data_IF_174632246949
#
_entry.id   IF_174632246949
#
_cell.length_a   1.000
_cell.length_b   1.000
_cell.length_c   1.000
_cell.angle_alpha   90.00
_cell.angle_beta   90.00
_cell.angle_gamma   90.00
#
_symmetry.space_group_name_H-M   'P 1'
#
loop_
_entity.id
_entity.type
_entity.pdbx_description
1 polymer ?
#
# COMPACT_ATOMS: atom_id res chain seq x y z
N UNK A 1 6.65 -3.83 -7.21
CA UNK A 1 7.02 -4.48 -5.81
C UNK A 1 7.27 -5.74 -5.81
N UNK A 2 6.77 -6.43 -6.18
CA UNK A 2 6.08 -8.28 -6.03
C UNK A 2 8.01 -9.03 -6.37
N UNK A 3 8.74 -8.06 -7.01
CA UNK A 3 9.84 -9.10 -7.72
C UNK A 3 10.78 -9.02 -6.91
N UNK A 4 10.78 -7.95 -5.77
CA UNK A 4 12.01 -7.74 -4.35
C UNK A 4 11.29 -7.30 -3.11
N UNK A 5 9.85 -8.17 -3.11
CA UNK A 5 9.33 -7.85 -1.58
C UNK A 5 9.12 -9.38 -1.30
N UNK A 6 9.72 -10.45 -0.38
CA UNK A 6 9.14 -11.67 -0.23
C UNK A 6 8.01 -11.02 0.70
N UNK A 7 7.39 -10.23 0.94
CA UNK A 7 6.20 -9.86 1.73
C UNK A 7 5.52 -8.73 1.60
N UNK A 8 4.18 -9.48 1.86
CA UNK A 8 3.49 -8.03 0.95
C UNK A 8 2.37 -8.09 1.83
N UNK A 9 1.80 -7.50 2.67
CA UNK A 9 0.56 -7.88 3.56
C UNK A 9 0.05 -6.45 3.68
N UNK A 10 -1.49 -6.32 4.31
CA UNK A 10 -2.15 -5.31 4.34
C UNK A 10 -2.57 -5.73 5.81
N UNK A 11 -2.70 -4.26 6.95
CA UNK A 11 -2.76 -4.85 8.44
C UNK A 11 -3.77 -2.88 8.76
N UNK A 12 -4.97 -3.57 9.16
CA UNK A 12 -5.41 -2.25 9.45
C UNK A 12 -5.57 -1.82 10.79
N UNK A 13 -5.42 -0.39 11.02
CA UNK A 13 -5.69 -0.22 12.68
C UNK A 13 -6.99 0.60 13.10
N UNK A 14 -7.40 0.82 14.08
CA UNK A 14 -8.46 1.74 14.27
C UNK A 14 -8.00 3.35 14.46
N UNK A 15 -9.24 3.71 13.64
CA UNK A 15 -8.79 5.51 13.49
C UNK A 15 -10.02 5.83 15.18
N UNK A 16 -9.30 6.89 16.12
CA UNK A 16 -9.47 7.04 17.30
C UNK A 16 -10.85 8.10 16.85
N UNK A 17 -12.17 7.03 15.91
CA UNK A 17 -13.07 8.16 15.35
C UNK A 17 -14.57 7.60 15.54
N UNK A 18 -15.18 8.28 16.02
CA UNK A 18 -16.99 8.28 15.82
C UNK A 18 -17.16 7.51 14.69
N UNK A 19 -16.34 7.40 13.41
CA UNK A 19 -17.13 6.54 12.58
C UNK A 19 -16.90 5.36 12.32
N UNK A 20 -15.95 4.76 13.17
CA UNK A 20 -15.76 3.45 13.22
C UNK A 20 -14.49 3.12 11.76
N UNK A 21 -13.86 4.49 11.32
CA UNK A 21 -12.53 4.26 10.49
C UNK A 21 -11.40 3.62 10.53
N UNK A 22 -10.97 2.94 9.69
CA UNK A 22 -9.86 2.48 9.64
C UNK A 22 -8.09 2.70 9.09
N UNK A 23 -7.40 2.80 9.79
CA UNK A 23 -6.35 2.94 8.55
C UNK A 23 -5.90 1.63 8.14
N UNK A 24 -5.28 1.98 6.96
CA UNK A 24 -4.94 0.73 5.89
C UNK A 24 -3.66 0.80 5.44
N UNK A 25 -2.46 -0.52 5.79
CA UNK A 25 -1.17 0.00 5.71
C UNK A 25 -0.46 -1.20 5.00
N UNK A 26 -0.04 -1.21 3.89
CA UNK A 26 1.02 -1.88 3.29
C UNK A 26 2.11 -2.40 3.85
N UNK A 27 2.64 -2.86 4.41
CA UNK A 27 3.36 -3.85 5.27
C UNK A 27 4.57 -4.25 4.03
N UNK A 28 5.58 -4.47 4.10
CA UNK A 28 6.86 -5.07 3.54
C UNK A 28 8.01 -5.31 4.05
N UNK A 29 8.38 -6.55 3.18
CA UNK A 29 9.89 -6.84 3.67
C UNK A 29 10.74 -7.50 2.16
N UNK A 30 11.40 -5.91 1.85
CA UNK A 30 11.90 -5.83 0.92
C UNK A 30 13.54 -6.01 0.39
N UNK A 31 14.17 -6.68 -0.48
CA UNK A 31 15.69 -6.85 -0.48
C UNK A 31 15.99 -5.59 -0.60
N UNK A 32 17.06 -5.22 0.24
CA UNK A 32 18.08 -4.36 0.03
C UNK A 32 19.48 -4.54 -0.51
N UNK A 33 19.60 -4.71 -1.69
CA UNK A 33 20.44 -5.43 -2.61
C UNK A 33 21.49 -3.77 -2.90
N UNK A 34 22.55 -3.58 -2.43
CA UNK A 34 23.83 -2.73 -2.71
C UNK A 34 24.14 -2.83 -4.27
N UNK A 35 23.42 -3.33 -4.94
CA UNK A 35 23.84 -3.41 -6.16
C UNK A 35 22.97 -2.29 -7.12
N UNK A 36 21.58 -2.57 -6.45
CA UNK A 36 20.46 -1.27 -6.92
C UNK A 36 20.59 0.54 -6.32
N UNK A 37 22.04 0.37 -5.80
CA UNK A 37 22.20 1.64 -5.43
C UNK A 37 23.61 1.99 -6.17
N UNK A 38 22.99 3.08 -6.92
CA UNK A 38 24.31 3.61 -8.10
C UNK A 38 25.51 4.14 -7.04
N UNK A 39 25.12 5.24 -5.81
CA UNK A 39 26.49 4.97 -5.15
C UNK A 39 27.00 4.24 -3.71
N UNK A 40 26.38 2.84 -3.91
CA UNK A 40 27.39 1.76 -2.91
C UNK A 40 29.16 1.90 -3.51
N UNK A 41 29.61 2.86 -2.73
CA UNK A 41 31.31 2.36 -2.68
C UNK A 41 31.41 1.45 -1.47
N UNK A 42 32.99 0.84 -1.27
CA UNK A 42 33.46 0.25 -0.34
C UNK A 42 33.78 1.09 0.34
N UNK A 43 33.11 0.79 1.69
CA UNK A 43 33.86 1.49 3.00
C UNK A 43 35.69 1.35 2.58
N UNK A 44 36.30 1.85 3.64
CA UNK A 44 37.67 1.95 3.78
C UNK A 44 37.92 0.82 4.57
N UNK A 45 37.00 -0.07 5.20
CA UNK A 45 37.27 -1.12 6.17
C UNK A 45 37.58 -2.39 5.67
N UNK A 46 37.64 -2.85 4.29
CA UNK A 46 37.40 -4.17 3.77
C UNK A 46 36.24 -5.34 3.77
N UNK A 47 35.59 -5.05 4.80
CA UNK A 47 33.98 -5.51 4.95
C UNK A 47 32.94 -5.59 3.68
N UNK A 48 32.53 -6.89 3.55
CA UNK A 48 31.74 -6.94 2.30
C UNK A 48 30.70 -6.61 2.78
N UNK A 49 30.27 -5.13 2.20
CA UNK A 49 29.09 -4.38 2.49
C UNK A 49 27.98 -5.16 0.83
N UNK A 50 28.42 -6.35 -0.03
CA UNK A 50 27.69 -6.49 -0.81
C UNK A 50 26.33 -7.47 -0.42
N UNK A 51 26.15 -8.03 0.59
CA UNK A 51 25.09 -9.27 1.16
C UNK A 51 24.08 -8.25 1.08
N UNK A 52 23.02 -8.52 0.52
CA UNK A 52 21.71 -8.58 0.14
C UNK A 52 20.93 -8.23 1.89
N UNK A 53 20.62 -7.28 2.41
CA UNK A 53 19.67 -7.43 3.27
C UNK A 53 18.27 -6.78 3.39
N UNK A 54 17.54 -7.58 4.32
CA UNK A 54 15.94 -7.54 4.37
C UNK A 54 16.14 -6.15 4.67
N UNK A 55 14.79 -5.45 4.51
CA UNK A 55 14.26 -4.18 4.59
C UNK A 55 12.95 -4.41 4.60
N UNK A 56 12.39 -3.82 5.82
CA UNK A 56 10.53 -3.60 6.16
C UNK A 56 10.31 -2.30 5.80
N UNK A 57 9.27 -2.06 5.60
CA UNK A 57 8.63 -0.76 5.52
C UNK A 57 6.97 -1.05 5.48
N UNK A 58 6.74 0.26 6.51
CA UNK A 58 5.08 0.10 6.26
C UNK A 58 4.79 1.50 5.89
N UNK A 59 3.62 1.55 4.90
CA UNK A 59 3.15 2.79 4.03
C UNK A 59 1.85 3.12 4.82
N UNK A 60 1.24 3.81 5.07
CA UNK A 60 -0.13 4.22 5.68
C UNK A 60 -0.63 4.65 3.89
N UNK A 61 -2.05 3.81 3.49
CA UNK A 61 -2.68 3.63 2.11
C UNK A 61 -2.84 5.32 1.68
N UNK A 62 -3.12 5.82 3.32
CA UNK A 62 -3.87 7.54 2.91
C UNK A 62 -3.25 8.53 2.77
N UNK A 63 -1.75 8.13 2.51
CA UNK A 63 -0.94 8.86 2.05
C UNK A 63 -0.76 8.86 0.97
N UNK A 64 -1.29 8.00 0.12
CA UNK A 64 -0.67 7.60 -1.10
C UNK A 64 -2.57 7.40 -2.03
N UNK A 65 -3.45 7.39 -1.35
CA UNK A 65 -4.96 6.84 -2.23
C UNK A 65 -5.60 8.18 -1.65
N UNK A 66 -6.47 8.70 -2.38
CA UNK A 66 -7.81 9.22 -2.03
C UNK A 66 -8.74 8.99 -2.40
N UNK A 67 -10.28 9.51 -1.87
CA UNK A 67 -11.28 9.20 -2.63
C UNK A 67 -12.18 10.12 -3.47
N UNK A 68 -12.90 8.95 -4.24
CA UNK A 68 -13.36 10.09 -5.40
C UNK A 68 -14.61 10.53 -5.04
N UNK A 69 -15.93 11.46 -4.46
CA UNK A 69 -16.36 11.26 -4.10
C UNK A 69 -17.63 11.47 -5.05
N UNK A 70 -17.12 11.80 -6.24
CA UNK A 70 -18.29 12.02 -7.42
C UNK A 70 -18.43 10.62 -8.27
N UNK A 71 -17.06 9.62 -8.12
CA UNK A 71 -17.43 8.23 -9.02
C UNK A 71 -17.69 7.45 -7.72
N UNK A 72 -17.44 7.45 -6.88
CA UNK A 72 -17.49 6.60 -5.56
C UNK A 72 -16.58 5.40 -5.45
N UNK A 73 -15.35 6.07 -5.44
CA UNK A 73 -14.12 4.91 -5.22
C UNK A 73 -12.73 5.32 -5.11
N UNK A 74 -11.72 4.75 -5.22
CA UNK A 74 -10.34 4.83 -4.59
C UNK A 74 -9.75 5.38 -5.65
N UNK A 75 -8.73 6.55 -5.39
CA UNK A 75 -7.91 7.62 -7.24
C UNK A 75 -6.74 7.51 -6.04
N UNK A 76 -5.76 7.53 -6.89
CA UNK A 76 -4.68 8.60 -6.43
C UNK A 76 -4.56 9.80 -6.31
N UNK A 77 -4.56 10.05 -4.72
CA UNK A 77 -4.52 11.51 -3.82
C UNK A 77 -2.63 11.40 -3.45
N UNK A 78 -2.24 12.22 -2.90
CA UNK A 78 -1.38 12.73 -2.01
C UNK A 78 -2.30 13.37 -1.09
N UNK A 79 -2.05 12.49 0.16
CA UNK A 79 -2.78 12.72 2.01
C UNK A 79 -4.21 12.90 1.52
N UNK A 80 -4.72 11.84 0.33
CA UNK A 80 -5.88 11.70 -0.04
C UNK A 80 -7.06 11.52 0.87
N UNK A 81 -6.76 10.48 2.14
CA UNK A 81 -7.36 9.54 3.14
C UNK A 81 -8.58 9.12 2.60
N UNK A 82 -8.25 8.10 1.75
CA UNK A 82 -8.98 7.49 1.27
C UNK A 82 -9.87 6.45 2.02
N UNK A 83 -9.15 5.75 2.88
CA UNK A 83 -10.14 4.90 3.75
C UNK A 83 -10.75 5.44 4.80
N UNK A 84 -10.47 6.82 4.98
CA UNK A 84 -11.50 7.38 6.21
C UNK A 84 -13.02 8.14 5.62
N UNK A 85 -12.28 8.58 4.38
CA UNK A 85 -13.43 9.10 3.25
C UNK A 85 -14.89 8.07 2.73
N UNK A 86 -14.20 7.10 2.61
CA UNK A 86 -14.71 5.96 2.01
C UNK A 86 -15.81 4.71 2.96
N UNK A 87 -15.02 5.44 4.48
CA UNK A 87 -15.01 4.33 5.45
C UNK A 87 -14.71 3.01 5.46
N UNK A 88 -13.68 3.09 4.88
CA UNK A 88 -12.90 1.05 4.46
C UNK A 88 -12.34 0.21 5.42
N UNK A 89 -12.73 -1.01 5.36
CA UNK A 89 -12.53 -1.99 6.16
C UNK A 89 -12.34 -3.34 5.61
N UNK A 90 -11.36 -4.29 6.29
CA UNK A 90 -11.33 -5.42 5.55
C UNK A 90 -10.46 -5.64 4.39
N UNK A 91 -9.32 -4.66 4.15
CA UNK A 91 -8.68 -4.03 3.27
C UNK A 91 -7.68 -5.41 2.99
N UNK A 92 -7.45 -6.02 2.11
CA UNK A 92 -6.39 -7.04 1.36
C UNK A 92 -5.19 -6.97 -0.37
N UNK A 93 -4.44 -6.90 0.18
CA UNK A 93 -3.40 -7.25 -1.28
C UNK A 93 -3.32 -8.63 -1.94
N UNK A 94 -3.94 -8.56 -3.37
CA UNK A 94 -3.66 -10.00 -3.75
C UNK A 94 -2.36 -9.99 -4.81
N UNK A 95 -1.33 -10.57 -4.43
CA UNK A 95 -0.04 -11.17 -4.67
C UNK A 95 -0.26 -11.83 -6.37
N UNK A 96 0.82 -11.95 -7.40
CA UNK A 96 0.58 -12.16 -8.41
C UNK A 96 -0.16 -11.55 -9.88
N UNK A 97 -0.50 -10.76 -9.32
CA UNK A 97 -1.44 -9.86 -10.68
C UNK A 97 -0.23 -9.15 -11.82
N UNK A 98 -0.85 -8.96 -12.64
CA UNK A 98 -0.39 -8.52 -14.11
C UNK A 98 -0.53 -6.78 -13.96
N UNK A 99 0.07 -6.78 -14.39
CA UNK A 99 0.28 -4.75 -14.52
C UNK A 99 -0.75 -4.51 -15.04
N UNK A 100 -1.08 -3.65 -14.25
CA UNK A 100 -2.69 -2.62 -14.24
C UNK A 100 -3.45 -3.40 -14.01
N UNK A 101 -3.74 -4.83 -13.14
CA UNK A 101 -4.72 -5.45 -12.63
C UNK A 101 -5.10 -4.85 -11.02
N UNK A 102 -5.94 -5.37 -10.43
CA UNK A 102 -6.43 -4.63 -9.36
C UNK A 102 -5.52 -5.68 -8.40
N UNK A 103 -4.87 -4.95 -7.44
CA UNK A 103 -4.66 -5.92 -6.59
C UNK A 103 -4.49 -5.40 -4.86
N UNK A 104 -5.46 -4.76 -4.96
CA UNK A 104 -6.27 -3.89 -3.67
C UNK A 104 -7.82 -4.14 -3.62
N UNK A 105 -8.17 -4.86 -2.86
CA UNK A 105 -9.85 -4.77 -2.44
C UNK A 105 -9.82 -4.39 -0.93
N UNK A 106 -10.76 -3.73 -0.64
CA UNK A 106 -11.23 -3.40 0.26
C UNK A 106 -12.71 -3.21 0.26
N UNK A 107 -13.48 -3.14 1.39
CA UNK A 107 -14.73 -2.93 1.70
C UNK A 107 -15.05 -1.85 2.00
N UNK A 108 -16.00 -0.86 1.72
CA UNK A 108 -16.36 0.45 1.68
C UNK A 108 -17.52 0.92 2.29
N UNK A 109 -18.27 1.79 2.95
CA UNK A 109 -19.48 1.62 3.42
C UNK A 109 -20.44 2.78 2.23
N UNK A 110 -19.00 3.38 1.88
CA UNK A 110 -19.50 4.67 0.66
C UNK A 110 -18.98 4.29 -0.90
N UNK A 111 -19.48 4.97 -1.81
CA UNK A 111 -18.97 4.02 -3.06
C UNK A 111 -20.12 4.53 -3.94
N UNK A 112 -19.67 3.86 -5.62
CA UNK A 112 -20.64 3.12 -6.74
C UNK A 112 -20.60 1.79 -6.64
N UNK A 113 -21.74 1.37 -6.85
CA UNK A 113 -21.89 -0.29 -6.76
C UNK A 113 -22.86 -0.72 -6.10
N UNK A 114 -23.59 -1.62 -6.16
CA UNK A 114 -24.19 -2.92 -4.70
C UNK A 114 -23.50 -2.84 -3.45
N UNK A 115 -24.61 -2.79 -3.13
CA UNK A 115 -24.25 -3.19 -1.44
C UNK A 115 -24.30 -4.30 -1.07
N UNK A 116 -23.49 -5.04 -0.96
CA UNK A 116 -23.11 -6.75 -0.39
C UNK A 116 -22.96 -7.06 1.17
N UNK A 117 -23.31 -7.85 1.13
CA UNK A 117 -22.71 -7.98 3.12
C UNK A 117 -21.30 -8.71 2.89
N UNK A 118 -20.64 -8.16 3.59
CA UNK A 118 -19.05 -8.64 3.53
C UNK A 118 -19.49 -10.15 4.28
N UNK A 119 -18.78 -11.16 3.92
CA UNK A 119 -18.85 -12.37 4.28
C UNK A 119 -18.07 -12.36 5.72
N UNK A 120 -16.99 -11.61 5.97
CA UNK A 120 -16.12 -11.86 7.32
C UNK A 120 -16.65 -10.97 8.54
N UNK A 121 -17.20 -9.65 8.05
CA UNK A 121 -18.02 -8.77 9.19
C UNK A 121 -19.53 -8.55 9.24
N UNK A 122 -20.36 -9.33 7.90
CA UNK A 122 -21.49 -9.15 8.07
C UNK A 122 -21.88 -7.43 8.38
N UNK A 123 -21.21 -7.00 7.82
CA UNK A 123 -21.71 -5.37 7.27
C UNK A 123 -21.82 -5.11 5.92
N UNK A 124 -23.23 -4.20 5.96
CA UNK A 124 -23.28 -4.16 4.31
C UNK A 124 -22.82 -2.64 3.73
N UNK A 125 -21.57 -3.44 3.00
CA UNK A 125 -20.65 -2.45 2.23
C UNK A 125 -20.67 -2.65 0.85
N UNK A 126 -19.51 -1.60 -0.21
CA UNK A 126 -18.88 -1.71 -2.07
C UNK A 126 -17.68 -2.79 -1.65
N UNK A 127 -17.76 -3.70 -2.57
CA UNK A 127 -16.44 -3.70 -2.86
C UNK A 127 -15.62 -3.05 -3.99
N UNK A 128 -14.62 -2.15 -3.30
CA UNK A 128 -13.77 -1.31 -4.03
C UNK A 128 -12.79 -2.20 -4.11
N UNK A 129 -12.05 -2.04 -5.65
CA UNK A 129 -10.95 -2.42 -6.14
C UNK A 129 -9.88 -1.40 -6.53
N UNK A 130 -8.30 -1.56 -6.58
CA UNK A 130 -7.78 -0.67 -7.03
C UNK A 130 -6.30 -1.20 -7.32
N UNK A 131 -5.60 -1.08 -8.68
CA UNK A 131 -4.33 -1.29 -8.60
C UNK A 131 -3.29 -0.30 -7.83
N UNK A 132 -2.73 -0.76 -7.15
CA UNK A 132 -1.95 -0.27 -6.20
C UNK A 132 0.01 -0.09 -6.54
N UNK A 133 -0.18 -0.78 -7.78
CA UNK A 133 1.34 -1.10 -8.77
C UNK A 133 1.93 0.57 -9.08
N UNK A 134 1.40 1.55 -9.53
CA UNK A 134 1.72 2.72 -9.56
C UNK A 134 1.77 3.42 -8.55
N UNK A 135 1.15 3.16 -7.51
CA UNK A 135 1.64 4.14 -6.24
C UNK A 135 2.52 3.72 -5.45
N UNK A 136 2.87 2.41 -5.33
CA UNK A 136 4.09 2.08 -4.54
C UNK A 136 5.19 1.90 -5.17
N UNK A 137 6.49 2.29 -4.75
CA UNK A 137 7.35 2.30 -5.18
C UNK A 137 8.75 1.79 -4.23
N UNK A 138 9.61 0.46 -4.15
CA UNK A 138 10.30 0.59 -4.09
C UNK A 138 11.80 1.02 -4.40
N UNK A 139 12.53 1.50 -3.07
CA UNK A 139 13.39 1.76 -3.34
C UNK A 139 14.96 1.16 -3.28
N UNK A 140 15.68 2.08 -4.02
CA UNK A 140 17.70 1.06 -3.99
C UNK A 140 17.54 0.50 -2.77
N UNK A 141 17.45 1.63 -1.43
CA UNK A 141 17.72 0.73 -0.10
C UNK A 141 16.04 -0.02 0.39
N UNK A 142 15.69 -0.48 -0.52
CA UNK A 142 14.75 -1.60 -0.21
C UNK A 142 13.66 -0.85 0.33
N UNK A 143 13.18 0.23 0.87
CA UNK A 143 12.43 0.47 1.57
C UNK A 143 11.01 0.86 0.80
N UNK A 144 9.70 1.32 1.11
CA UNK A 144 8.55 1.53 0.36
C UNK A 144 7.62 2.22 0.53
N UNK A 145 7.47 3.30 -0.36
CA UNK A 145 6.74 4.19 0.05
C UNK A 145 5.98 4.63 -1.45
N UNK A 146 5.30 6.10 -1.23
CA UNK A 146 4.40 6.60 -2.12
C UNK A 146 5.47 6.60 -3.21
N UNK A 147 4.76 6.47 -4.33
CA UNK A 147 5.59 7.15 -6.18
C UNK A 147 5.65 8.48 -5.78
N UNK A 148 4.96 9.43 -5.57
CA UNK A 148 5.24 10.94 -5.10
C UNK A 148 6.75 11.59 -4.70
N UNK A 149 7.23 10.34 -3.63
CA UNK A 149 8.36 11.26 -2.82
C UNK A 149 9.22 11.50 -4.18
N UNK A 150 9.43 11.35 -4.80
CA UNK A 150 10.75 11.45 -6.27
C UNK A 150 10.61 12.82 -6.67
N UNK A 151 9.89 14.15 -5.38
CA UNK A 151 10.26 15.76 -5.52
C UNK A 151 10.87 15.81 -3.90
N UNK A 152 12.36 15.48 -4.56
CA UNK A 152 13.22 16.03 -3.13
C UNK A 152 14.64 15.94 -3.69
#
# INVERSE_FOLDING_TARGET
MEKRCREISIHEAPRDDYRGSLYAFVDTICTNDPKNDPNHHKNASGKDRHKPKERSSTVNLDRCLGWDKNNGGLIKEIDGHATYYGLCWGCHYKRGTKDGENNLSCWCKHGKGEKVQDPATKKLGIMTQFDLGPLLKVFPSGSVGCSHWDYS
#
